data_IF_348807977910
#
_entry.id   IF_348807977910
#
_cell.length_a   1.000
_cell.length_b   1.000
_cell.length_c   1.000
_cell.angle_alpha   90.00
_cell.angle_beta   90.00
_cell.angle_gamma   90.00
#
_symmetry.space_group_name_H-M   'P 1'
#
loop_
_entity.id
_entity.type
_entity.pdbx_description
1 polymer ?
#
# COMPACT_ATOMS: atom_id res chain seq x y z
N UNK A 1 10.13 -12.15 -5.30
CA UNK A 1 8.62 -11.77 -6.02
C UNK A 1 8.10 -11.21 -4.69
N UNK A 2 7.83 -9.81 -4.08
CA UNK A 2 7.03 -9.32 -2.88
C UNK A 2 6.03 -9.65 -2.29
N UNK A 3 5.12 -10.39 -2.88
CA UNK A 3 3.81 -11.33 -2.52
C UNK A 3 3.73 -12.38 -2.60
N UNK A 4 5.19 -12.99 -2.71
CA UNK A 4 5.84 -14.48 -2.56
C UNK A 4 5.39 -14.93 -0.99
N UNK A 5 5.01 -16.06 -0.76
CA UNK A 5 4.98 -16.80 0.40
C UNK A 5 4.28 -16.39 1.51
N UNK A 6 2.80 -15.83 1.01
CA UNK A 6 1.82 -15.28 1.97
C UNK A 6 0.81 -16.09 2.84
N UNK A 7 0.71 -16.37 3.93
CA UNK A 7 0.14 -17.75 4.33
C UNK A 7 -1.81 -17.59 3.88
N UNK A 8 -2.25 -18.84 3.37
CA UNK A 8 -3.56 -18.97 2.95
C UNK A 8 -4.41 -18.46 3.55
N UNK A 9 -4.41 -18.87 5.70
CA UNK A 9 -5.20 -19.09 6.71
C UNK A 9 -5.57 -17.71 6.65
N UNK A 10 -7.37 -17.84 6.40
CA UNK A 10 -8.02 -16.49 7.57
C UNK A 10 -8.49 -17.60 8.61
N UNK A 11 -8.25 -16.72 9.61
CA UNK A 11 -8.42 -16.88 10.92
C UNK A 11 -9.95 -15.71 11.75
N UNK A 12 -10.66 -15.23 10.50
CA UNK A 12 -11.43 -14.15 11.02
C UNK A 12 -11.11 -13.17 11.42
N UNK A 13 -9.48 -13.03 11.58
CA UNK A 13 -9.04 -11.54 12.01
C UNK A 13 -8.72 -10.86 10.87
N UNK A 14 -8.48 -9.90 10.84
CA UNK A 14 -7.95 -8.81 10.06
C UNK A 14 -6.60 -9.14 9.26
N UNK A 15 -6.04 -9.19 8.32
CA UNK A 15 -4.64 -9.34 7.86
C UNK A 15 -4.20 -8.50 6.88
N UNK A 16 -3.10 -7.65 8.00
CA UNK A 16 -2.61 -6.42 7.29
C UNK A 16 -1.28 -7.31 6.76
N UNK A 17 -0.92 -7.35 5.29
CA UNK A 17 0.30 -7.28 4.77
C UNK A 17 0.92 -6.15 4.65
N UNK A 18 2.88 -6.23 4.42
CA UNK A 18 3.75 -5.04 4.07
C UNK A 18 4.33 -6.04 2.98
N UNK A 19 4.70 -4.77 1.85
CA UNK A 19 5.34 -5.18 0.40
C UNK A 19 6.12 -4.26 0.36
N UNK A 20 7.21 -4.64 -0.21
CA UNK A 20 7.82 -3.74 -0.94
C UNK A 20 8.59 -3.87 -2.28
N UNK A 21 8.17 -2.86 -3.35
CA UNK A 21 8.37 -3.27 -4.58
C UNK A 21 7.79 -2.14 -5.57
N UNK A 22 7.52 -2.25 -6.83
CA UNK A 22 6.79 -1.33 -7.97
C UNK A 22 6.04 -2.04 -8.18
N UNK A 23 4.72 -1.69 -8.46
CA UNK A 23 3.60 -1.68 -9.07
C UNK A 23 3.56 -1.13 -10.56
N UNK A 24 3.31 -2.43 -11.52
CA UNK A 24 3.35 -2.54 -12.77
C UNK A 24 1.72 -2.15 -13.37
N UNK A 25 2.01 -1.19 -14.14
CA UNK A 25 0.69 -0.32 -14.61
C UNK A 25 0.84 -1.65 -15.84
N UNK A 26 -0.52 -1.78 -16.64
CA UNK A 26 -1.00 -2.37 -17.76
C UNK A 26 0.22 -1.49 -18.78
N UNK A 27 0.11 -0.48 -19.01
CA UNK A 27 1.21 0.52 -19.84
C UNK A 27 2.84 0.53 -19.90
N UNK A 28 3.09 0.20 -18.67
CA UNK A 28 4.39 0.50 -18.51
C UNK A 28 5.16 -0.30 -19.41
N UNK A 29 6.02 -0.35 -20.23
CA UNK A 29 6.77 -0.68 -21.05
C UNK A 29 8.35 -1.38 -20.47
N UNK A 30 8.44 -0.66 -19.45
CA UNK A 30 9.70 -1.29 -19.01
C UNK A 30 9.64 -2.34 -17.42
N UNK A 31 10.46 -3.54 -17.70
CA UNK A 31 10.15 -4.35 -16.02
C UNK A 31 11.24 -3.95 -15.05
N UNK A 32 10.41 -2.83 -13.95
CA UNK A 32 11.72 -2.69 -13.08
C UNK A 32 12.27 -3.50 -12.07
N UNK A 33 12.84 -3.32 -11.18
CA UNK A 33 13.23 -4.33 -10.43
C UNK A 33 12.21 -4.66 -9.11
N UNK A 34 12.24 -6.08 -8.90
CA UNK A 34 10.59 -6.25 -7.67
C UNK A 34 9.50 -5.81 -7.92
N UNK A 35 8.91 -6.36 -9.25
CA UNK A 35 7.49 -6.10 -9.76
C UNK A 35 6.27 -6.61 -9.10
N UNK A 36 5.42 -5.90 -8.80
CA UNK A 36 4.40 -6.07 -8.09
C UNK A 36 2.93 -6.28 -8.77
N UNK A 37 2.30 -7.10 -9.77
CA UNK A 37 1.51 -7.63 -10.48
C UNK A 37 0.06 -7.09 -10.11
N UNK A 38 -1.31 -6.58 -11.05
CA UNK A 38 -2.22 -6.21 -10.42
C UNK A 38 -3.11 -7.04 -10.46
N UNK A 39 -2.50 -8.59 -10.89
CA UNK A 39 -3.30 -9.96 -10.23
C UNK A 39 -2.70 -10.59 -9.23
N UNK A 40 -1.33 -10.35 -8.46
CA UNK A 40 -0.56 -10.98 -7.32
C UNK A 40 -1.93 -9.86 -5.96
N UNK A 41 -1.75 -8.47 -6.50
CA UNK A 41 -2.47 -7.60 -5.45
C UNK A 41 -3.77 -8.07 -5.61
N UNK A 42 -4.74 -8.54 -6.35
CA UNK A 42 -5.97 -8.93 -6.58
C UNK A 42 -6.21 -10.37 -5.64
N UNK A 43 -5.14 -11.11 -5.91
CA UNK A 43 -4.89 -12.36 -4.98
C UNK A 43 -4.44 -12.67 -3.94
N UNK A 44 -3.58 -11.65 -3.24
CA UNK A 44 -3.32 -11.51 -1.87
C UNK A 44 -4.39 -11.99 -0.67
N UNK A 45 -3.44 -12.60 0.15
CA UNK A 45 -4.73 -13.75 1.20
C UNK A 45 -5.10 -12.24 2.03
N UNK A 46 -4.55 -10.91 2.33
CA UNK A 46 -4.47 -10.20 3.00
C UNK A 46 -5.90 -8.92 2.90
N UNK A 47 -6.42 -7.92 3.91
CA UNK A 47 -7.42 -7.16 3.95
C UNK A 47 -6.66 -5.95 3.52
N UNK A 48 -5.54 -5.46 4.32
CA UNK A 48 -5.29 -3.97 3.65
C UNK A 48 -3.37 -4.81 3.39
N UNK A 49 -2.49 -4.20 2.32
CA UNK A 49 -1.49 -4.40 1.86
C UNK A 49 -0.82 -3.15 1.22
N UNK A 50 0.26 -2.82 3.23
CA UNK A 50 0.95 -1.59 3.26
C UNK A 50 2.27 -1.48 1.95
N UNK A 51 2.30 -0.79 1.19
CA UNK A 51 3.28 -0.98 0.14
C UNK A 51 4.55 0.21 0.43
N UNK A 52 5.41 0.08 0.02
CA UNK A 52 6.77 0.81 0.19
C UNK A 52 7.56 0.71 -1.17
N UNK A 53 8.18 1.74 -1.19
CA UNK A 53 9.20 2.24 -3.07
C UNK A 53 8.55 3.30 -3.30
N UNK A 54 7.59 3.59 -3.32
CA UNK A 54 7.47 4.69 -3.90
C UNK A 54 7.23 6.14 -3.14
N UNK A 55 7.72 7.48 -3.42
CA UNK A 55 7.82 8.56 -2.28
C UNK A 55 6.01 8.86 -2.57
N UNK A 56 5.61 8.75 -3.77
CA UNK A 56 4.21 9.59 -3.94
C UNK A 56 3.35 7.98 -2.94
N UNK A 57 2.05 9.02 -2.65
CA UNK A 57 1.01 8.66 -1.70
C UNK A 57 0.25 7.96 -3.28
N UNK A 58 0.11 6.40 -3.40
CA UNK A 58 -0.70 5.94 -4.52
C UNK A 58 -1.47 4.98 -4.14
N UNK A 59 -2.88 4.83 -4.46
CA UNK A 59 -4.02 3.52 -4.20
C UNK A 59 -3.60 2.89 -5.30
N UNK A 60 -3.41 1.32 -5.29
CA UNK A 60 -2.94 0.38 -6.46
C UNK A 60 -3.82 -1.14 -5.94
N UNK A 61 -4.92 -0.38 -5.02
CA UNK A 61 -6.09 -1.53 -4.87
C UNK A 61 -6.30 -2.20 -5.79
N UNK A 62 -6.69 -3.72 -6.06
CA UNK A 62 -7.05 -4.53 -6.72
C UNK A 62 -8.17 -5.41 -6.40
N UNK A 63 -9.07 -6.25 -6.78
CA UNK A 63 -10.75 -6.64 -6.31
C UNK A 63 -11.09 -6.34 -4.70
N UNK A 64 -10.64 -7.18 -3.65
CA UNK A 64 -10.72 -6.86 -2.52
C UNK A 64 -10.26 -6.50 -1.57
N UNK A 65 -8.96 -6.47 -2.47
CA UNK A 65 -7.53 -5.70 -1.33
C UNK A 65 -7.53 -4.74 -1.44
N UNK A 66 -7.29 -3.99 -0.03
CA UNK A 66 -6.96 -2.26 -0.36
C UNK A 66 -5.42 -2.12 -0.15
N UNK A 67 -4.76 -2.29 -1.03
CA UNK A 67 -3.18 -1.92 -1.62
C UNK A 67 -2.75 -0.38 -1.31
N UNK A 68 -2.13 0.52 -0.80
CA UNK A 68 -1.79 1.56 -1.04
C UNK A 68 -0.14 1.71 -0.52
N UNK A 69 0.64 2.81 -1.33
CA UNK A 69 1.69 2.89 -1.25
C UNK A 69 1.35 4.36 -0.11
N UNK A 70 2.41 4.64 0.74
CA UNK A 70 2.16 5.59 1.78
C UNK A 70 3.04 6.58 1.15
N UNK A 71 3.65 6.72 0.19
CA UNK A 71 4.58 7.83 -0.11
C UNK A 71 5.69 7.71 0.84
N UNK A 72 6.57 9.09 1.31
CA UNK A 72 8.12 9.25 1.62
C UNK A 72 7.54 10.47 2.59
N UNK A 73 7.44 10.13 4.18
CA UNK A 73 7.58 11.07 5.44
C UNK A 73 8.15 11.84 5.77
N UNK A 74 8.69 12.26 4.46
CA UNK A 74 9.45 13.49 4.09
C UNK A 74 8.59 14.34 3.00
N UNK A 75 7.55 13.95 2.60
CA UNK A 75 6.76 14.17 1.05
C UNK A 75 7.52 14.35 0.27
N UNK A 76 7.10 14.76 -1.21
CA UNK A 76 7.68 14.21 -2.37
C UNK A 76 8.28 15.69 -2.61
N UNK A 77 8.33 16.93 -1.79
CA UNK A 77 9.20 18.17 -2.13
C UNK A 77 9.97 18.40 -1.45
N UNK A 78 10.77 18.83 -2.16
CA UNK A 78 12.25 18.67 -1.33
C UNK A 78 11.93 20.72 -0.86
N UNK A 79 10.93 21.56 -1.32
CA UNK A 79 10.92 22.98 -1.10
C UNK A 79 10.02 23.33 0.08
N UNK A 80 9.35 22.59 0.01
CA UNK A 80 8.16 22.43 1.42
C UNK A 80 7.30 21.05 1.36
N UNK A 81 8.66 20.12 2.36
CA UNK A 81 7.79 18.77 2.49
C UNK A 81 6.71 18.76 3.81
N UNK A 82 5.48 18.70 2.69
CA UNK A 82 4.75 17.90 3.83
C UNK A 82 4.79 16.44 4.25
N UNK A 83 5.44 16.06 5.26
CA UNK A 83 5.09 15.09 5.77
C UNK A 83 4.12 14.22 5.97
N UNK A 84 3.55 13.34 5.42
CA UNK A 84 2.11 12.64 5.54
C UNK A 84 2.40 11.41 5.78
N UNK A 85 0.74 10.51 6.43
CA UNK A 85 0.76 9.18 6.60
C UNK A 85 -0.64 8.89 6.24
N UNK A 86 -0.61 7.53 6.11
CA UNK A 86 -1.92 6.42 5.72
C UNK A 86 -1.96 6.68 6.42
N UNK A 87 -3.59 6.78 7.13
CA UNK A 87 -4.32 6.28 8.68
C UNK A 87 -4.75 5.36 7.97
N UNK A 88 -5.28 4.01 8.59
CA UNK A 88 -6.03 2.66 7.94
C UNK A 88 -7.12 2.31 8.84
N UNK A 89 -8.20 3.03 8.61
CA UNK A 89 -9.08 1.75 9.75
C UNK A 89 -9.87 0.83 9.07
N UNK A 90 -9.73 0.07 9.88
CA UNK A 90 -10.41 -1.69 9.75
C UNK A 90 -11.82 -1.61 10.23
N UNK A 91 -12.54 -1.80 9.96
CA UNK A 91 -14.44 -1.59 10.13
C UNK A 91 -14.90 -2.92 10.26
N UNK A 92 -15.50 -3.75 11.01
CA UNK A 92 -15.78 -5.01 11.02
C UNK A 92 -17.29 -4.76 9.80
N UNK A 93 -18.11 -3.54 9.93
CA UNK A 93 -19.07 -3.73 8.79
C UNK A 93 -18.86 -2.62 7.28
N UNK A 94 -18.22 -1.98 7.73
CA UNK A 94 -17.02 -0.78 6.21
C UNK A 94 -16.01 -1.20 5.89
N UNK A 95 -15.79 -2.27 6.47
CA UNK A 95 -13.97 -2.80 5.52
C UNK A 95 -12.97 -2.32 5.85
N UNK A 96 -12.23 -1.93 4.99
CA UNK A 96 -10.54 -1.21 5.16
C UNK A 96 -10.84 0.11 4.17
N UNK A 97 -10.67 1.24 5.16
CA UNK A 97 -10.90 2.83 4.36
C UNK A 97 -9.78 3.53 4.85
N UNK A 98 -9.28 4.22 4.63
CA UNK A 98 -7.83 4.93 4.36
C UNK A 98 -7.99 6.41 4.24
N UNK A 99 -6.79 7.44 5.11
CA UNK A 99 -6.91 8.89 4.64
C UNK A 99 -5.52 9.15 4.60
N UNK A 100 -4.98 10.09 4.11
CA UNK A 100 -3.61 10.96 3.81
C UNK A 100 -3.87 11.96 5.59
N UNK A 101 -3.27 11.84 6.70
CA UNK A 101 -3.42 13.00 7.33
C UNK A 101 -1.76 13.08 7.52
N UNK A 102 -1.44 14.48 7.26
CA UNK A 102 -0.46 15.00 7.90
C UNK A 102 0.48 15.05 9.15
N UNK A 103 1.90 14.60 9.07
CA UNK A 103 2.43 14.66 10.29
C UNK A 103 2.96 16.30 10.46
N UNK A 104 2.22 16.85 11.60
CA UNK A 104 2.50 18.27 12.26
C UNK A 104 3.81 17.38 13.05
N UNK A 105 5.16 18.48 12.84
CA UNK A 105 5.76 18.38 14.14
C UNK A 105 5.43 18.70 15.48
N UNK A 106 5.83 18.24 16.36
CA UNK A 106 5.48 18.66 17.84
C UNK A 106 6.19 19.61 18.01
N UNK A 107 5.48 20.64 18.72
CA UNK A 107 6.28 22.10 18.89
C UNK A 107 7.39 21.98 19.69
#
# INVERSE_FOLDING_TARGET
>A
RPLEGMPSLRNGHWLVALAHGHFHFPDDLDLRSSPIYPEEVAAAPCDYLALGHWDRHVDVSQGRVTAVYSGTARGPSTKDPVAEVTVVDLDPEGGVSYRQTPLHSAP
#
